data_IF_511835204201
#
_entry.id   IF_511835204201
#
_cell.length_a   1.000
_cell.length_b   1.000
_cell.length_c   1.000
_cell.angle_alpha   90.00
_cell.angle_beta   90.00
_cell.angle_gamma   90.00
#
_symmetry.space_group_name_H-M   'P 1'
#
loop_
_entity.id
_entity.type
_entity.pdbx_description
1 polymer ?
#
# COMPACT_ATOMS: atom_id res chain seq x y z
N UNK A 1 5.56 12.04 -12.12
CA UNK A 1 5.44 11.04 -10.49
C UNK A 1 4.47 10.05 -10.33
N UNK A 2 3.42 10.79 -10.76
CA UNK A 2 2.21 10.27 -10.18
C UNK A 2 1.52 9.01 -11.70
N UNK A 3 1.83 8.54 -12.72
CA UNK A 3 2.06 7.25 -13.91
C UNK A 3 3.40 6.64 -13.33
N UNK A 4 4.32 7.25 -13.20
CA UNK A 4 5.76 6.06 -12.47
C UNK A 4 5.15 5.23 -11.47
N UNK A 5 4.74 6.39 -10.17
CA UNK A 5 4.10 5.48 -9.04
C UNK A 5 3.01 4.80 -9.38
N UNK A 6 2.07 4.56 -9.93
CA UNK A 6 1.04 3.65 -10.14
C UNK A 6 1.89 2.44 -11.02
N UNK A 7 2.53 2.67 -12.24
CA UNK A 7 3.55 2.12 -12.80
C UNK A 7 4.10 0.76 -11.98
N UNK A 8 4.79 1.23 -11.17
CA UNK A 8 5.96 0.73 -9.80
C UNK A 8 4.67 -0.62 -8.77
N UNK A 9 3.51 0.41 -8.84
CA UNK A 9 2.62 -0.62 -8.07
C UNK A 9 1.82 -2.06 -9.06
N UNK A 10 1.64 -1.84 -10.23
CA UNK A 10 1.33 -2.53 -11.03
C UNK A 10 2.47 -3.84 -11.82
N UNK A 11 3.31 -2.66 -11.55
CA UNK A 11 4.90 -4.02 -12.07
C UNK A 11 4.80 -4.66 -10.62
N UNK A 12 4.94 -4.34 -9.48
CA UNK A 12 5.34 -4.96 -7.93
C UNK A 12 3.89 -5.90 -7.91
N UNK A 13 2.52 -5.96 -8.05
CA UNK A 13 1.39 -6.79 -8.12
C UNK A 13 1.55 -7.75 -9.05
N UNK A 14 2.13 -7.34 -10.26
CA UNK A 14 2.41 -8.37 -11.15
C UNK A 14 3.45 -9.32 -10.77
N UNK A 15 4.63 -8.96 -10.24
CA UNK A 15 5.79 -10.04 -9.52
C UNK A 15 5.31 -10.57 -8.17
N UNK A 16 4.55 -10.26 -7.85
CA UNK A 16 3.65 -10.90 -6.33
C UNK A 16 2.79 -12.04 -6.84
N UNK A 17 1.96 -11.40 -7.57
CA UNK A 17 1.17 -12.20 -8.49
C UNK A 17 1.80 -14.20 -8.80
N UNK A 18 2.72 -13.49 -9.77
CA UNK A 18 3.58 -14.88 -10.85
C UNK A 18 4.50 -15.37 -9.51
N UNK A 19 4.88 -15.08 -8.57
CA UNK A 19 5.74 -15.58 -7.90
C UNK A 19 4.36 -16.70 -6.96
N UNK A 20 3.30 -16.22 -6.41
CA UNK A 20 2.49 -16.84 -6.09
C UNK A 20 1.64 -17.95 -7.32
N UNK A 21 2.58 -18.26 -8.43
CA UNK A 21 1.53 -19.31 -9.23
C UNK A 21 0.47 -18.15 -10.13
N UNK A 22 -0.07 -17.54 -9.71
CA UNK A 22 -0.58 -16.65 -10.10
C UNK A 22 -0.68 -15.89 -11.71
N UNK A 23 -1.49 -14.97 -12.38
CA UNK A 23 -1.22 -14.12 -13.56
C UNK A 23 -1.17 -13.01 -12.73
N UNK A 24 0.43 -12.58 -13.73
CA UNK A 24 0.92 -11.23 -13.21
C UNK A 24 -0.03 -9.99 -13.68
N UNK A 25 -1.20 -10.35 -14.66
CA UNK A 25 -2.15 -9.64 -15.05
C UNK A 25 -3.19 -9.28 -14.15
N UNK A 26 -3.31 -10.13 -13.23
CA UNK A 26 -4.49 -9.92 -12.24
C UNK A 26 -3.74 -9.30 -10.97
N UNK A 27 -2.81 -9.91 -10.45
CA UNK A 27 -1.86 -8.86 -9.50
C UNK A 27 -1.81 -7.64 -9.77
N UNK A 28 -1.14 -7.05 -11.53
CA UNK A 28 -0.92 -5.63 -11.84
C UNK A 28 -2.11 -4.54 -12.04
N UNK A 29 -3.36 -5.36 -12.33
CA UNK A 29 -4.77 -4.73 -11.92
C UNK A 29 -5.24 -4.84 -10.82
N UNK A 30 -4.87 -5.55 -9.27
CA UNK A 30 -5.15 -5.66 -8.36
C UNK A 30 -4.63 -4.43 -7.81
N UNK A 31 -3.08 -4.06 -8.09
CA UNK A 31 -2.38 -3.21 -6.88
C UNK A 31 -2.69 -1.82 -7.65
N UNK A 32 -3.40 -2.18 -9.26
CA UNK A 32 -3.36 -1.21 -9.97
C UNK A 32 -4.70 0.08 -9.51
N UNK A 33 -5.53 -0.50 -9.10
CA UNK A 33 -7.24 -0.28 -9.05
C UNK A 33 -7.03 0.14 -7.59
N UNK A 34 -6.53 -1.09 -6.49
CA UNK A 34 -6.06 -0.40 -5.11
C UNK A 34 -5.47 0.84 -4.62
N UNK A 35 -4.59 1.06 -5.63
CA UNK A 35 -3.94 2.35 -5.74
C UNK A 35 -4.51 3.33 -6.16
N UNK A 36 -5.25 3.70 -6.96
CA UNK A 36 -6.29 4.55 -7.65
C UNK A 36 -7.35 5.08 -6.81
N UNK A 37 -7.89 4.06 -6.40
CA UNK A 37 -8.93 4.07 -5.44
C UNK A 37 -9.06 4.67 -3.83
N UNK A 38 -7.60 3.96 -3.50
CA UNK A 38 -7.34 4.48 -2.05
C UNK A 38 -7.05 5.59 -2.27
N UNK A 39 -6.33 6.57 -2.81
CA UNK A 39 -5.72 8.01 -3.26
C UNK A 39 -6.97 8.59 -3.34
N UNK A 40 -8.49 8.29 -4.15
CA UNK A 40 -9.61 8.84 -4.75
C UNK A 40 -10.78 8.46 -2.84
N UNK A 41 -10.57 7.66 -2.71
CA UNK A 41 -11.33 7.25 -0.95
C UNK A 41 -10.62 8.04 0.13
N UNK A 42 -9.69 8.31 -0.22
CA UNK A 42 -8.91 9.14 1.00
C UNK A 42 -9.06 10.62 0.75
N UNK A 43 -9.37 10.70 -0.01
CA UNK A 43 -10.41 13.00 -0.53
C UNK A 43 -9.51 13.41 0.09
N UNK A 44 -8.21 13.60 0.09
CA UNK A 44 -7.01 14.30 0.63
C UNK A 44 -7.56 14.68 2.12
N UNK A 45 -7.62 13.29 3.00
CA UNK A 45 -7.58 12.78 4.26
C UNK A 45 -6.19 12.75 4.42
N UNK A 46 -5.38 12.62 5.83
CA UNK A 46 -4.41 12.14 6.43
C UNK A 46 -4.60 10.49 7.16
N UNK A 47 -3.87 9.52 5.89
CA UNK A 47 -4.11 8.25 6.07
C UNK A 47 -3.97 8.00 7.83
N UNK A 48 -3.53 8.50 8.35
CA UNK A 48 -3.22 8.00 9.50
C UNK A 48 -4.45 9.00 10.46
N UNK A 49 -5.35 9.71 10.33
CA UNK A 49 -6.58 10.44 10.88
C UNK A 49 -7.26 9.19 10.63
N UNK A 50 -7.12 7.92 9.87
CA UNK A 50 -8.20 7.40 9.72
C UNK A 50 -8.43 6.24 11.45
N UNK A 51 -10.10 5.95 11.10
CA UNK A 51 -9.76 5.25 12.15
C UNK A 51 -10.02 3.62 11.48
N UNK A 52 -10.00 2.46 12.45
CA UNK A 52 -9.56 1.31 12.06
C UNK A 52 -10.90 0.91 11.00
N UNK A 53 -12.05 1.53 11.51
CA UNK A 53 -13.35 1.08 10.56
C UNK A 53 -13.50 1.86 9.34
N UNK A 54 -13.18 3.18 8.97
CA UNK A 54 -12.82 3.94 8.17
C UNK A 54 -11.81 3.32 6.72
N UNK A 55 -10.75 2.72 7.26
CA UNK A 55 -9.66 1.78 7.18
C UNK A 55 -10.33 0.33 6.01
N UNK A 56 -11.43 -0.17 7.09
CA UNK A 56 -12.05 -1.50 6.55
C UNK A 56 -12.53 -1.07 5.48
N UNK A 57 -13.44 0.02 5.58
CA UNK A 57 -14.00 0.13 4.07
C UNK A 57 -13.42 0.58 2.88
N UNK A 58 -12.41 1.39 3.09
CA UNK A 58 -11.76 1.79 1.77
C UNK A 58 -10.90 0.20 1.23
N UNK A 59 -10.19 -0.36 2.31
CA UNK A 59 -10.06 -1.33 1.81
C UNK A 59 -10.86 -2.25 1.06
N UNK A 60 -12.20 -2.58 1.48
CA UNK A 60 -13.49 -3.40 1.24
C UNK A 60 -13.79 -2.86 -0.13
N UNK A 61 -13.79 -1.49 -0.44
CA UNK A 61 -14.34 -0.83 -1.90
C UNK A 61 -13.17 -0.92 -3.12
N UNK A 62 -12.18 -0.91 -2.40
CA UNK A 62 -11.01 -1.22 -3.42
C UNK A 62 -10.83 -3.14 -3.66
N UNK A 63 -10.85 -4.09 -2.76
CA UNK A 63 -11.13 -5.27 -3.25
C UNK A 63 -12.20 -5.84 -3.85
N UNK A 64 -13.73 -4.56 -3.52
CA UNK A 64 -14.77 -4.94 -4.43
C UNK A 64 -13.94 -4.43 -6.17
N UNK A 65 -13.54 -3.63 -6.16
CA UNK A 65 -13.30 -2.57 -7.57
C UNK A 65 -12.23 -3.51 -8.16
N UNK A 66 -11.62 -3.94 -7.66
CA UNK A 66 -10.20 -4.71 -8.05
C UNK A 66 -11.16 -6.47 -8.26
N UNK A 67 -11.76 -7.07 -8.15
CA UNK A 67 -12.66 -7.80 -8.17
C UNK A 67 -13.52 -8.10 -9.60
N UNK A 68 -14.10 -6.49 -9.58
CA UNK A 68 -15.02 -6.62 -10.82
C UNK A 68 -14.77 -6.20 -12.00
N UNK A 69 -13.13 -5.45 -11.54
CA UNK A 69 -11.97 -5.33 -13.04
C UNK A 69 -11.64 -6.92 -13.64
N UNK A 70 -11.06 -7.75 -12.34
CA UNK A 70 -10.61 -8.88 -12.90
C UNK A 70 -11.55 -9.60 -13.62
N UNK A 71 -13.04 -10.07 -13.21
CA UNK A 71 -14.28 -10.41 -13.65
C UNK A 71 -14.63 -10.01 -14.86
N UNK A 72 -14.36 -8.52 -15.37
CA UNK A 72 -14.77 -8.83 -16.47
C UNK A 72 -13.72 -8.89 -17.64
N UNK A 73 -12.59 -8.89 -17.28
CA UNK A 73 -11.52 -9.16 -17.66
C UNK A 73 -11.02 -10.68 -18.07
N UNK A 74 -12.27 -11.61 -17.66
CA UNK A 74 -11.86 -13.16 -17.24
C UNK A 74 -10.30 -13.26 -16.43
N UNK A 75 -10.16 -12.73 -15.63
CA UNK A 75 -8.63 -13.02 -14.65
C UNK A 75 -9.37 -13.70 -13.19
N UNK A 76 -8.54 -13.47 -12.31
CA UNK A 76 -8.70 -14.02 -10.78
C UNK A 76 -9.18 -13.18 -9.67
N UNK A 77 -10.16 -13.26 -9.82
CA UNK A 77 -11.16 -12.28 -8.64
C UNK A 77 -10.36 -12.06 -7.57
N UNK A 78 -9.89 -12.90 -6.52
CA UNK A 78 -9.62 -13.22 -5.51
C UNK A 78 -7.83 -12.54 -5.59
N UNK A 79 -6.97 -12.80 -6.70
CA UNK A 79 -5.51 -12.18 -6.75
C UNK A 79 -5.88 -11.22 -6.79
N UNK A 80 -6.84 -10.52 -8.20
CA UNK A 80 -6.79 -9.00 -7.75
C UNK A 80 -7.41 -8.46 -6.80
N UNK A 81 -7.99 -9.05 -5.77
CA UNK A 81 -8.65 -8.17 -4.72
C UNK A 81 -7.78 -8.26 -3.35
N UNK A 82 -7.42 -9.48 -3.25
CA UNK A 82 -5.93 -9.27 -2.57
C UNK A 82 -5.10 -8.54 -2.94
N UNK A 83 -4.29 -8.08 -4.07
CA UNK A 83 -3.33 -7.02 -4.63
C UNK A 83 -4.07 -5.93 -4.32
N UNK A 84 -5.28 -5.48 -4.51
CA UNK A 84 -5.79 -4.38 -4.14
C UNK A 84 -5.71 -3.79 -2.33
N UNK A 85 -6.08 -4.80 -1.87
CA UNK A 85 -5.97 -4.54 -0.70
C UNK A 85 -4.32 -4.56 0.40
N UNK A 86 -3.63 -4.96 -0.68
CA UNK A 86 -1.97 -4.81 0.22
C UNK A 86 -1.58 -3.49 -0.43
N UNK A 87 -2.19 -3.01 -1.48
CA UNK A 87 -1.71 -1.72 -2.23
C UNK A 87 -2.13 -0.84 -1.05
N UNK A 88 -3.56 -0.43 -0.84
CA UNK A 88 -4.04 0.37 -0.17
C UNK A 88 -3.16 0.30 1.14
N UNK A 89 -3.42 -0.73 1.79
CA UNK A 89 -2.45 -0.39 3.40
C UNK A 89 -1.17 -0.25 2.96
N UNK A 90 -0.49 -0.60 2.15
CA UNK A 90 0.91 -0.18 2.04
C UNK A 90 0.93 1.29 1.51
N UNK A 91 0.21 1.86 0.92
CA UNK A 91 0.49 3.15 0.39
C UNK A 91 0.02 3.84 1.51
N UNK A 92 -0.89 4.00 2.83
CA UNK A 92 -1.32 4.39 3.85
C UNK A 92 -0.40 4.43 5.09
N UNK A 93 0.52 3.34 4.90
CA UNK A 93 1.84 3.26 6.01
C UNK A 93 2.43 3.74 5.60
N UNK A 94 2.95 4.11 4.27
CA UNK A 94 3.77 4.28 3.81
C UNK A 94 4.52 6.61 3.67
N UNK A 95 2.34 6.77 3.71
CA UNK A 95 2.47 8.29 3.73
C UNK A 95 2.72 8.59 5.39
N UNK A 96 2.11 8.05 6.18
CA UNK A 96 1.75 7.95 7.61
C UNK A 96 3.49 7.94 7.86
N UNK A 97 4.23 7.21 7.64
CA UNK A 97 5.31 6.62 8.34
C UNK A 97 6.92 7.84 7.75
N UNK A 98 6.25 8.50 6.30
CA UNK A 98 7.17 9.64 5.92
C UNK A 98 6.90 10.33 6.69
N UNK A 99 5.42 11.13 6.28
CA UNK A 99 5.36 12.33 7.53
C UNK A 99 5.81 12.73 8.77
N UNK A 100 5.61 11.04 9.94
CA UNK A 100 6.14 11.55 10.55
C UNK A 100 7.96 11.46 10.62
N UNK A 101 8.20 11.17 9.93
CA UNK A 101 10.12 10.91 10.43
C UNK A 101 10.38 12.11 9.08
N UNK A 102 9.09 12.76 8.47
CA UNK A 102 9.90 14.05 7.65
C UNK A 102 9.65 15.24 8.80
N UNK A 103 8.85 15.41 9.73
CA UNK A 103 8.18 16.20 11.49
C UNK A 103 9.78 15.80 12.04
N UNK A 104 10.11 14.44 12.40
CA UNK A 104 11.51 14.71 13.10
C UNK A 104 12.79 15.19 12.16
N UNK A 105 12.99 14.77 11.29
CA UNK A 105 14.11 15.19 10.72
C UNK A 105 13.95 16.77 10.35
N UNK A 106 12.90 17.50 10.38
CA UNK A 106 12.71 19.11 10.14
C UNK A 106 13.10 19.37 11.86
N UNK A 107 12.85 18.64 12.34
CA UNK A 107 12.69 19.09 14.01
C UNK A 107 11.69 19.80 14.82
N UNK A 108 10.62 19.26 14.66
CA UNK A 108 9.23 19.53 14.56
C UNK A 108 9.07 18.52 15.72
N UNK A 109 9.36 17.33 15.73
CA UNK A 109 8.90 16.27 16.97
C UNK A 109 10.37 15.83 17.23
N UNK A 110 11.44 16.11 16.99
CA UNK A 110 12.93 15.58 17.42
C UNK A 110 13.73 16.81 17.08
N UNK A 111 14.38 16.90 18.23
CA UNK A 111 15.24 18.18 18.75
C UNK A 111 17.07 18.25 18.48
N UNK A 112 16.98 16.59 19.12
CA UNK A 112 18.35 16.19 19.15
C UNK A 112 18.95 15.39 17.58
N UNK A 113 19.89 15.33 17.37
CA UNK A 113 20.13 14.55 16.29
C UNK A 113 20.27 12.98 16.56
N UNK A 114 20.40 12.41 17.67
CA UNK A 114 20.37 11.08 18.19
C UNK A 114 18.77 10.75 17.86
N UNK A 115 17.96 11.79 18.49
CA UNK A 115 16.82 11.50 17.91
C UNK A 115 16.46 11.43 16.59
N UNK A 116 16.94 11.82 15.93
CA UNK A 116 16.34 11.98 14.17
C UNK A 116 17.10 10.36 13.60
N UNK A 117 18.07 10.23 14.38
CA UNK A 117 19.03 9.01 13.87
C UNK A 117 18.21 7.36 14.37
N UNK A 118 17.70 7.65 15.63
CA UNK A 118 16.82 6.37 16.19
C UNK A 118 15.26 6.37 15.41
N UNK A 119 14.99 8.14 14.85
CA UNK A 119 13.55 7.46 14.01
C UNK A 119 13.94 6.69 12.51
N UNK A 120 15.31 7.17 12.02
CA UNK A 120 15.33 6.82 10.71
C UNK A 120 15.52 4.66 10.98
N UNK A 121 16.23 4.60 11.63
CA UNK A 121 16.54 3.10 12.43
C UNK A 121 15.69 2.38 12.71
N UNK A 122 14.50 2.91 13.20
CA UNK A 122 13.27 2.62 13.50
C UNK A 122 11.93 2.03 12.55
N UNK A 123 12.15 3.22 11.63
CA UNK A 123 11.84 3.06 10.82
C UNK A 123 12.06 2.52 9.46
N UNK A 124 13.07 2.09 9.58
CA UNK A 124 14.33 1.15 8.54
C UNK A 124 13.27 -0.43 9.18
N UNK A 125 13.60 -0.41 10.25
CA UNK A 125 13.24 -1.90 11.06
C UNK A 125 11.58 -2.31 10.98
N UNK A 126 10.60 -1.02 10.93
CA UNK A 126 9.61 -1.35 10.63
C UNK A 126 9.38 -1.26 9.30
N UNK A 127 9.78 -1.34 8.13
CA UNK A 127 10.10 -1.46 6.59
C UNK A 127 9.65 -3.10 6.82
N UNK A 128 10.87 -3.02 7.32
CA UNK A 128 11.48 -5.32 7.06
C UNK A 128 10.77 -5.55 7.69
N UNK A 129 9.88 -5.58 8.42
CA UNK A 129 9.00 -6.19 9.22
C UNK A 129 7.52 -5.89 8.40
N UNK A 130 7.06 -4.63 7.57
CA UNK A 130 6.15 -5.03 6.81
C UNK A 130 6.43 -5.68 5.44
N UNK A 131 7.70 -5.66 4.92
CA UNK A 131 7.56 -6.05 3.72
C UNK A 131 7.71 -7.72 3.98
N UNK A 132 8.00 -8.57 5.36
CA UNK A 132 8.11 -9.65 5.40
C UNK A 132 6.57 -9.96 5.85
N UNK A 133 5.59 -9.15 6.35
CA UNK A 133 4.38 -9.70 6.41
C UNK A 133 3.22 -9.72 5.35
N UNK A 134 3.75 -8.74 4.09
CA UNK A 134 3.42 -8.54 3.26
C UNK A 134 3.58 -9.87 2.34
N UNK A 135 5.18 -10.04 2.19
CA UNK A 135 5.49 -11.62 1.48
C UNK A 135 4.79 -12.77 2.25
N UNK A 136 4.44 -12.92 3.58
CA UNK A 136 3.51 -13.82 4.23
C UNK A 136 2.26 -14.02 4.03
N UNK A 137 1.41 -12.89 3.35
CA UNK A 137 0.08 -12.79 2.90
C UNK A 137 -0.16 -12.67 1.51
N UNK A 138 1.08 -12.64 0.62
CA UNK A 138 1.12 -13.02 -1.01
C UNK A 138 1.79 -14.80 -1.16
N UNK A 139 1.99 -15.39 0.00
CA UNK A 139 2.32 -16.25 -0.08
C UNK A 139 1.83 -17.28 1.14
#
# INVERSE_FOLDING_TARGET
HYIAHKVAHAVAGCAAAAANKGKCQDGAIGAAVGEILGEALLDGRDPGSLNVKDRAKIIAKAKLAAGTVAALSKGDVNAAANAAAVAVESNALSKERMDKLTKCLSGKTCSTTMEKVNAIKKDEQFSKVIDTEIQKSLF
#
